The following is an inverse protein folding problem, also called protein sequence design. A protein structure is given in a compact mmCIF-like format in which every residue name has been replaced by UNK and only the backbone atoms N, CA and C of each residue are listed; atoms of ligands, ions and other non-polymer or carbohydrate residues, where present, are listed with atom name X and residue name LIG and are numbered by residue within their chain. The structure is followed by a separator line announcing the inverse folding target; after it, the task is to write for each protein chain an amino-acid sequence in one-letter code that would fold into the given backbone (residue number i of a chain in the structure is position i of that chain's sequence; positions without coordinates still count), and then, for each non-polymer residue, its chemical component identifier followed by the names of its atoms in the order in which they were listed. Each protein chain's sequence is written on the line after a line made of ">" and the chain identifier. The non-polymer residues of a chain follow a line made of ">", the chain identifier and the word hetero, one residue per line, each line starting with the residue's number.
data_IF_871582190423
#
_entry.id   IF_871582190423
#
_cell.length_a   1.000
_cell.length_b   1.000
_cell.length_c   1.000
_cell.angle_alpha   90.00
_cell.angle_beta   90.00
_cell.angle_gamma   90.00
#
_symmetry.space_group_name_H-M   'P 1'
#
loop_
_entity.id
_entity.type
_entity.pdbx_description
1 polymer ?
#
# COMPACT_ATOMS: atom_id res chain seq x y z
N UNK A 1 16.17 8.02 29.21
CA UNK A 1 15.15 7.67 28.77
C UNK A 1 13.93 7.35 29.59
N UNK A 2 12.68 8.06 29.30
CA UNK A 2 11.70 6.99 30.34
C UNK A 2 11.85 5.70 30.34
N UNK A 3 11.09 5.02 31.05
CA UNK A 3 11.47 3.48 30.80
C UNK A 3 10.34 3.14 29.91
N UNK A 4 10.40 2.00 29.80
CA UNK A 4 9.28 0.78 28.85
C UNK A 4 8.29 0.32 29.79
N UNK A 5 7.23 0.63 30.01
CA UNK A 5 5.96 0.32 29.99
C UNK A 5 6.09 -1.19 30.22
N UNK A 6 5.47 -2.18 30.81
CA UNK A 6 5.63 -3.75 30.95
C UNK A 6 3.81 -3.94 29.76
N UNK A 7 3.01 -2.92 29.98
CA UNK A 7 1.83 -2.67 28.92
C UNK A 7 1.44 -1.59 28.30
N UNK A 8 0.77 -2.04 27.27
CA UNK A 8 1.07 -1.32 25.80
C UNK A 8 -0.55 -1.14 25.51
N UNK A 9 -1.56 -0.01 24.91
CA UNK A 9 -2.64 -0.07 24.12
C UNK A 9 -2.55 -0.42 23.17
N UNK A 10 -3.50 -1.23 22.27
CA UNK A 10 -3.30 -1.42 20.90
C UNK A 10 -4.63 -1.44 20.44
N UNK A 11 -5.05 -0.98 19.40
CA UNK A 11 -6.60 -1.45 18.24
C UNK A 11 -6.43 -3.16 17.79
N UNK A 12 -7.30 -3.49 18.25
CA UNK A 12 -7.21 -5.00 17.36
C UNK A 12 -8.94 -5.26 17.14
N UNK A 13 -8.90 -6.06 16.71
CA UNK A 13 -10.74 -7.16 16.52
C UNK A 13 -10.44 -8.36 17.62
N UNK A 14 -10.98 -8.32 18.24
CA UNK A 14 -10.87 -9.36 19.84
C UNK A 14 -11.55 -10.35 18.89
N UNK A 15 -12.04 -10.78 18.18
CA UNK A 15 -13.30 -11.45 17.20
C UNK A 15 -13.23 -11.04 15.89
N UNK A 16 -13.27 -12.04 14.50
CA UNK A 16 -13.19 -11.57 13.46
C UNK A 16 -14.73 -10.69 13.27
N UNK A 17 -14.30 -9.54 12.97
CA UNK A 17 -15.62 -8.29 13.02
C UNK A 17 -15.69 -7.26 12.25
N UNK A 18 -16.39 -6.09 11.37
CA UNK A 18 -15.93 -5.09 11.02
C UNK A 18 -15.56 -4.07 11.65
N UNK A 19 -15.48 -2.93 11.75
CA UNK A 19 -14.59 -1.70 12.20
C UNK A 19 -15.37 -1.29 13.80
N UNK A 20 -16.29 -1.49 13.75
CA UNK A 20 -17.55 -0.61 14.64
C UNK A 20 -17.27 -2.23 15.95
N UNK A 21 -16.83 -3.24 15.21
CA UNK A 21 -16.36 -4.26 16.84
C UNK A 21 -14.77 -4.03 17.39
N UNK A 22 -14.37 -3.03 16.73
CA UNK A 22 -12.47 -2.88 16.88
C UNK A 22 -12.60 -2.33 18.61
N UNK A 23 -11.45 -2.57 19.37
CA UNK A 23 -11.53 -2.43 20.37
C UNK A 23 -10.20 -2.06 21.06
N UNK A 24 -9.98 -0.87 21.77
CA UNK A 24 -8.35 -0.48 22.46
C UNK A 24 -7.86 -1.78 23.67
N UNK A 25 -7.15 -2.38 23.69
CA UNK A 25 -7.14 -3.34 24.97
C UNK A 25 -5.39 -3.07 25.28
N UNK A 26 -5.63 -3.50 26.63
CA UNK A 26 -3.94 -3.51 27.00
C UNK A 26 -3.49 -5.14 26.67
N UNK A 27 -2.33 -4.71 25.88
CA UNK A 27 -1.35 -6.28 25.69
C UNK A 27 0.34 -5.96 26.37
N UNK A 28 0.62 -6.82 26.88
CA UNK A 28 2.20 -6.90 27.03
C UNK A 28 3.21 -5.86 25.72
N UNK A 29 3.61 -5.53 26.16
CA UNK A 29 4.71 -4.91 25.10
C UNK A 29 5.95 -5.77 24.51
N UNK A 30 6.04 -5.67 23.30
CA UNK A 30 6.93 -6.69 23.04
C UNK A 30 8.35 -6.67 22.84
N UNK A 31 8.73 -8.01 23.36
CA UNK A 31 10.32 -7.77 23.66
C UNK A 31 11.27 -8.11 21.94
N UNK A 32 12.04 -8.28 22.18
CA UNK A 32 12.97 -7.82 21.20
C UNK A 32 13.86 -9.77 21.14
N UNK A 33 13.35 -10.78 20.25
CA UNK A 33 13.11 -12.02 20.49
C UNK A 33 14.41 -12.15 19.12
N UNK A 34 14.65 -11.66 18.44
CA UNK A 34 15.85 -11.83 17.21
C UNK A 34 16.44 -10.96 17.10
N UNK A 35 17.82 -10.73 16.81
CA UNK A 35 18.97 -9.99 16.58
C UNK A 35 19.11 -9.27 15.48
N UNK A 36 18.11 -9.05 14.65
CA UNK A 36 18.19 -8.02 13.79
C UNK A 36 16.66 -7.03 14.04
N UNK A 37 15.92 -7.36 15.41
CA UNK A 37 14.92 -6.76 15.58
C UNK A 37 15.21 -5.38 15.81
N UNK A 38 14.05 -4.61 15.85
CA UNK A 38 13.70 -3.41 16.12
C UNK A 38 12.81 -2.94 16.76
N UNK A 39 12.98 -2.36 18.58
CA UNK A 39 11.62 -2.06 19.45
C UNK A 39 11.44 -0.32 19.18
N UNK A 40 10.14 -0.30 18.52
CA UNK A 40 9.79 1.25 17.91
C UNK A 40 8.82 1.66 19.15
N UNK A 41 8.45 3.32 19.62
CA UNK A 41 7.51 3.79 20.04
C UNK A 41 6.85 4.27 18.94
N UNK A 42 5.76 3.91 18.43
CA UNK A 42 5.04 4.52 17.34
C UNK A 42 4.02 5.97 17.91
N UNK A 43 4.09 6.65 17.20
CA UNK A 43 3.85 7.63 16.75
C UNK A 43 2.72 7.75 15.81
N UNK A 44 2.55 6.95 14.63
CA UNK A 44 1.67 7.54 13.92
C UNK A 44 1.32 5.94 13.46
N UNK A 45 0.05 5.40 12.76
CA UNK A 45 0.25 4.53 12.07
C UNK A 45 -1.19 4.53 10.54
N UNK A 46 -1.04 4.10 9.54
CA UNK A 46 -2.14 3.95 9.02
C UNK A 46 -2.85 3.14 8.87
N UNK A 47 -4.41 2.58 8.28
CA UNK A 47 -5.08 1.63 8.66
C UNK A 47 -5.61 1.62 6.97
N UNK A 48 -5.91 0.79 6.58
CA UNK A 48 -5.62 0.19 5.18
C UNK A 48 -6.81 -0.71 4.94
N UNK A 49 -7.23 -1.04 4.17
CA UNK A 49 -7.91 -2.11 3.18
C UNK A 49 -7.75 -3.67 3.72
N UNK A 50 -6.53 -3.72 4.10
CA UNK A 50 -5.17 -5.03 3.77
C UNK A 50 -6.17 -5.07 6.28
N UNK A 51 -5.76 -4.63 6.24
CA UNK A 51 -6.19 -4.39 7.79
C UNK A 51 -7.78 -5.09 8.12
N UNK A 52 -8.82 -4.43 7.21
CA UNK A 52 -9.87 -4.58 7.57
C UNK A 52 -10.62 -5.91 7.04
N UNK A 53 -9.89 -6.69 5.72
CA UNK A 53 -9.99 -7.86 5.53
C UNK A 53 -9.20 -8.75 6.56
N UNK A 54 -8.36 -8.61 7.04
CA UNK A 54 -7.76 -9.45 8.28
C UNK A 54 -8.87 -9.30 9.47
N UNK A 55 -9.06 -8.22 10.10
CA UNK A 55 -10.00 -8.11 10.99
C UNK A 55 -11.62 -8.77 10.70
N UNK A 56 -11.97 -8.85 9.40
CA UNK A 56 -13.05 -9.60 8.95
C UNK A 56 -12.91 -11.05 8.80
N UNK A 57 -11.83 -11.11 8.97
CA UNK A 57 -11.33 -12.80 8.05
C UNK A 57 -11.53 -13.17 6.79
N UNK A 58 -11.79 -12.28 5.83
CA UNK A 58 -11.72 -12.83 4.59
C UNK A 58 -11.44 -13.60 3.95
N UNK A 59 -9.88 -13.84 4.50
CA UNK A 59 -8.88 -14.55 4.39
C UNK A 59 -8.39 -15.83 4.85
N UNK A 60 -9.51 -16.21 6.03
CA UNK A 60 -9.56 -17.63 6.82
C UNK A 60 -9.71 -18.85 5.75
N UNK A 61 -10.54 -18.98 5.02
CA UNK A 61 -10.19 -19.82 3.94
C UNK A 61 -8.52 -20.24 3.51
N UNK A 62 -7.87 -19.64 3.33
CA UNK A 62 -6.45 -19.46 3.39
C UNK A 62 -5.68 -19.63 4.58
N UNK A 63 -5.51 -18.67 5.29
CA UNK A 63 -5.10 -18.66 6.99
C UNK A 63 -5.88 -17.64 7.48
N UNK A 64 -6.36 -18.32 8.82
CA UNK A 64 -6.85 -17.94 9.70
C UNK A 64 -5.82 -17.03 11.08
N UNK A 65 -5.64 -15.64 10.50
CA UNK A 65 -4.84 -14.95 11.80
C UNK A 65 -5.43 -14.80 13.26
N UNK A 66 -4.09 -14.98 14.03
CA UNK A 66 -4.38 -15.30 15.71
C UNK A 66 -5.08 -14.59 16.38
N UNK A 67 -6.02 -14.65 16.72
CA UNK A 67 -6.71 -13.98 17.53
C UNK A 67 -6.25 -12.97 19.44
N UNK A 68 -6.22 -12.05 19.34
CA UNK A 68 -6.92 -10.64 18.87
C UNK A 68 -5.70 -10.33 17.51
N UNK A 69 -6.84 -10.37 16.74
CA UNK A 69 -6.47 -9.48 15.53
C UNK A 69 -5.45 -8.20 15.57
N UNK A 70 -3.94 -8.11 15.77
CA UNK A 70 -3.89 -6.83 16.21
C UNK A 70 -3.65 -5.84 13.97
N UNK A 71 -4.12 -4.59 14.21
CA UNK A 71 -4.29 -3.69 13.19
C UNK A 71 -3.07 -2.55 12.99
N UNK A 72 -2.77 -2.40 11.99
CA UNK A 72 -1.30 -1.49 11.55
C UNK A 72 -0.38 -2.03 10.68
N UNK A 73 -0.84 -2.25 9.43
CA UNK A 73 0.77 -2.95 8.56
C UNK A 73 1.73 -2.42 8.71
N UNK A 74 1.66 -0.94 8.56
CA UNK A 74 2.65 0.42 8.47
C UNK A 74 2.65 1.26 9.56
N UNK A 75 3.59 1.78 10.41
CA UNK A 75 3.87 2.84 10.68
C UNK A 75 4.56 3.74 10.57
N UNK A 76 5.41 4.78 11.77
CA UNK A 76 6.12 5.38 12.20
C UNK A 76 6.77 6.33 13.72
N UNK A 77 7.69 5.92 13.59
CA UNK A 77 7.91 6.43 14.88
C UNK A 77 9.48 6.45 15.51
N UNK A 78 9.75 6.19 16.72
CA UNK A 78 11.42 6.68 17.23
C UNK A 78 11.56 5.30 17.55
N UNK A 79 12.88 4.66 17.33
CA UNK A 79 13.70 3.65 17.99
C UNK A 79 14.06 3.60 19.49
N UNK A 80 13.53 2.77 20.28
CA UNK A 80 13.77 2.74 21.81
C UNK A 80 15.24 1.74 22.07
N UNK A 81 15.05 0.78 21.09
CA UNK A 81 16.06 -0.19 21.07
C UNK A 81 16.54 -1.12 20.34
N UNK A 82 17.37 -1.67 20.22
CA UNK A 82 17.61 -2.91 18.62
C UNK A 82 18.79 -4.20 19.45
N UNK A 83 18.47 -4.99 18.26
CA UNK A 83 18.80 -6.36 18.34
C UNK A 83 20.27 -6.28 18.07
N UNK A 84 20.89 -7.33 18.23
CA UNK A 84 22.69 -7.11 18.35
C UNK A 84 23.01 -7.09 17.03
N UNK A 85 22.15 -7.93 16.51
CA UNK A 85 22.69 -7.57 14.22
C UNK A 85 22.33 -6.43 13.84
N UNK A 86 21.46 -5.36 14.26
CA UNK A 86 21.11 -4.09 14.15
C UNK A 86 22.23 -3.25 13.06
N UNK A 87 22.33 -2.95 12.16
CA UNK A 87 23.50 -2.21 11.98
C UNK A 87 23.35 -0.34 11.56
N UNK A 88 22.30 -0.41 10.89
CA UNK A 88 21.98 1.38 10.50
C UNK A 88 21.15 2.09 11.51
N UNK A 89 20.11 1.44 12.76
CA UNK A 89 19.72 1.94 13.31
C UNK A 89 20.00 1.72 14.59
N UNK A 90 19.66 3.53 15.10
CA UNK A 90 20.16 3.44 16.54
C UNK A 90 18.80 3.87 17.70
N UNK A 91 18.97 3.60 18.88
CA UNK A 91 17.71 4.46 19.98
C UNK A 91 17.80 5.68 19.71
N UNK A 92 16.52 6.67 19.53
CA UNK A 92 16.73 8.03 19.45
C UNK A 92 16.35 8.22 17.63
N UNK A 93 16.40 7.01 16.91
CA UNK A 93 16.36 7.42 14.81
C UNK A 93 14.49 7.93 14.81
N UNK A 94 14.48 8.59 14.34
CA UNK A 94 13.07 8.35 13.43
C UNK A 94 13.16 7.68 12.60
N UNK A 95 11.94 6.72 12.56
CA UNK A 95 12.20 5.82 11.41
C UNK A 95 10.79 5.65 10.94
N UNK A 96 10.21 4.74 9.99
CA UNK A 96 8.92 4.55 9.51
C UNK A 96 9.07 3.03 8.45
N UNK A 97 8.27 2.44 8.27
CA UNK A 97 7.88 0.97 8.07
C UNK A 97 7.22 0.28 7.89
N UNK A 98 6.98 -0.62 7.31
CA UNK A 98 5.64 -2.08 7.02
C UNK A 98 6.01 -3.29 6.94
N UNK A 99 4.76 -3.80 7.58
CA UNK A 99 5.18 -5.51 7.96
C UNK A 99 4.23 -5.96 6.93
N UNK A 100 4.91 -6.45 5.63
CA UNK A 100 3.98 -7.14 4.64
C UNK A 100 4.77 -7.85 3.33
N UNK A 101 5.89 -7.95 4.35
CA UNK A 101 6.75 -9.42 3.25
C UNK A 101 5.87 -10.45 2.90
N UNK A 102 6.44 -10.68 1.74
CA UNK A 102 5.68 -11.99 0.86
C UNK A 102 6.75 -12.84 1.49
N UNK A 103 6.38 -14.45 1.45
CA UNK A 103 4.79 -14.32 1.55
C UNK A 103 3.86 -13.69 3.16
N UNK A 104 2.44 -13.20 2.65
CA UNK A 104 2.05 -12.42 3.90
C UNK A 104 1.68 -13.39 4.71
N UNK A 105 1.25 -14.72 4.08
CA UNK A 105 0.61 -16.01 4.92
C UNK A 105 1.63 -16.69 5.08
N UNK A 106 1.37 -17.85 6.53
CA UNK A 106 0.93 -17.26 7.65
C UNK A 106 0.85 -16.26 8.08
N UNK A 107 -0.34 -15.02 8.73
CA UNK A 107 -0.58 -13.54 9.19
C UNK A 107 0.16 -14.10 10.39
N UNK A 108 1.15 -12.79 9.80
CA UNK A 108 2.50 -11.98 11.08
C UNK A 108 2.27 -10.78 11.23
N UNK A 109 1.08 -10.72 12.30
CA UNK A 109 0.73 -9.26 12.55
C UNK A 109 1.12 -8.09 13.79
N UNK A 110 2.01 -7.76 12.98
CA UNK A 110 2.72 -6.92 14.17
C UNK A 110 1.85 -5.96 14.77
N UNK A 111 0.86 -4.78 13.74
CA UNK A 111 -0.35 -4.28 14.50
C UNK A 111 0.57 -3.06 14.98
N UNK A 112 0.92 -2.05 13.60
CA UNK A 112 1.38 -0.26 14.36
C UNK A 112 0.26 0.24 14.60
N UNK A 113 -0.96 -0.05 14.84
CA UNK A 113 -1.88 0.46 15.57
C UNK A 113 -1.83 -0.04 16.89
N UNK A 114 -0.75 0.42 17.92
CA UNK A 114 -0.17 -0.07 18.92
C UNK A 114 0.31 1.28 19.32
N UNK A 115 1.32 1.28 20.73
CA UNK A 115 1.59 2.28 21.49
C UNK A 115 3.48 2.49 21.32
N UNK A 116 3.43 0.28 21.12
CA UNK A 116 4.56 -0.18 20.91
C UNK A 116 4.62 -1.13 19.82
N UNK A 117 5.99 -1.30 19.05
CA UNK A 117 5.84 -2.59 18.20
C UNK A 117 7.13 -3.06 17.40
N UNK A 118 7.92 -4.43 17.76
CA UNK A 118 9.03 -4.72 17.04
C UNK A 118 8.95 -4.89 16.00
N UNK A 119 10.09 -5.24 14.96
CA UNK A 119 10.02 -4.95 13.70
C UNK A 119 11.09 -5.23 13.19
N UNK A 120 11.33 -6.12 12.17
CA UNK A 120 12.84 -6.56 11.31
C UNK A 120 13.19 -4.83 11.20
N UNK A 121 14.64 -4.56 10.97
CA UNK A 121 15.69 -3.59 10.66
C UNK A 121 15.38 -3.47 8.76
N UNK A 122 15.09 -4.11 8.31
CA UNK A 122 15.04 -4.51 7.18
C UNK A 122 13.96 -3.76 6.36
N UNK A 123 12.54 -3.58 7.15
CA UNK A 123 11.82 -3.20 7.41
C UNK A 123 11.34 -1.58 7.69
N UNK A 124 12.33 -0.97 8.26
CA UNK A 124 12.64 0.17 8.13
C UNK A 124 13.35 1.05 7.15
N UNK A 125 12.77 2.24 7.56
CA UNK A 125 13.68 3.24 6.36
C UNK A 125 13.85 4.34 7.60
N UNK A 126 14.40 5.29 7.37
CA UNK A 126 15.32 6.84 8.35
C UNK A 126 14.36 7.66 7.62
N UNK A 127 13.47 8.23 8.40
CA UNK A 127 12.68 9.41 8.38
C UNK A 127 13.00 9.97 7.47
N UNK A 128 12.39 10.86 6.13
CA UNK A 128 13.36 12.16 5.70
C UNK A 128 12.79 13.71 6.85
N UNK A 129 14.21 14.40 7.23
CA UNK A 129 13.76 15.36 8.29
C UNK A 129 12.77 16.48 8.47
N UNK A 130 12.65 17.00 6.71
CA UNK A 130 11.64 17.85 6.26
C UNK A 130 10.14 17.02 6.01
N UNK A 131 9.88 15.67 6.44
CA UNK A 131 8.78 14.85 6.40
C UNK A 131 8.10 14.65 7.78
N UNK A 132 7.00 14.79 8.11
CA UNK A 132 6.33 14.45 9.40
C UNK A 132 6.10 13.22 9.24
N UNK A 133 5.70 12.52 10.29
CA UNK A 133 5.13 10.79 10.32
C UNK A 133 4.40 10.03 9.71
N UNK A 134 3.14 11.44 9.62
CA UNK A 134 1.80 11.36 8.95
C UNK A 134 2.10 11.37 7.30
N UNK A 135 2.74 11.93 6.55
CA UNK A 135 3.10 12.24 5.37
C UNK A 135 4.10 11.06 4.95
N UNK A 136 5.14 10.06 5.59
CA UNK A 136 5.73 9.73 5.24
C UNK A 136 5.20 7.73 5.20
N UNK A 137 4.80 7.90 6.35
CA UNK A 137 3.36 6.47 6.62
C UNK A 137 2.09 6.76 5.29
N UNK A 138 2.34 7.90 4.87
CA UNK A 138 1.06 8.01 3.87
C UNK A 138 1.30 7.93 2.71
N UNK A 139 2.11 7.92 2.49
CA UNK A 139 2.71 8.09 1.21
C UNK A 139 3.65 6.41 1.01
N UNK A 140 4.20 5.50 2.05
CA UNK A 140 4.85 4.35 2.22
C UNK A 140 4.71 3.10 1.40
N UNK A 141 3.38 2.38 1.86
CA UNK A 141 3.03 1.33 1.02
C UNK A 141 2.72 1.63 -0.46
N UNK A 142 1.65 2.95 -0.89
CA UNK A 142 1.35 3.04 -1.83
C UNK A 142 2.51 3.17 -3.51
N UNK A 143 3.74 4.19 -2.67
CA UNK A 143 4.57 4.31 -3.04
C UNK A 143 5.60 2.69 -3.36
N UNK A 144 5.94 1.83 -2.60
CA UNK A 144 6.36 0.57 -2.55
C UNK A 144 5.72 -0.43 -3.99
N UNK A 145 3.90 0.18 -3.74
CA UNK A 145 3.91 -0.79 -4.57
C UNK A 145 3.60 0.11 -5.94
N UNK A 146 3.44 1.17 -6.32
CA UNK A 146 3.81 1.88 -7.59
C UNK A 146 5.25 1.67 -7.82
N UNK A 147 6.05 2.07 -7.17
CA UNK A 147 7.50 1.59 -7.87
C UNK A 147 7.59 0.49 -8.68
N UNK A 148 7.44 -0.79 -7.76
CA UNK A 148 7.42 -1.88 -8.28
C UNK A 148 6.65 -2.05 -9.72
N UNK A 149 5.00 -1.84 -9.56
CA UNK A 149 4.27 -1.80 -10.73
C UNK A 149 4.74 -0.79 -11.76
N UNK A 150 5.37 -0.05 -11.51
CA UNK A 150 5.46 0.72 -12.88
C UNK A 150 6.96 0.21 -13.23
N UNK A 151 8.13 0.43 -12.22
CA UNK A 151 9.20 -1.16 -13.10
C UNK A 151 9.35 -2.38 -13.78
N UNK A 152 7.65 -2.75 -13.31
CA UNK A 152 7.57 -4.02 -13.78
C UNK A 152 6.74 -3.72 -15.58
N UNK A 153 5.77 -2.22 -15.84
CA UNK A 153 5.19 -2.04 -16.77
C UNK A 153 6.04 -1.40 -17.65
N UNK A 154 7.46 -0.74 -17.37
CA UNK A 154 8.30 0.05 -17.88
C UNK A 154 8.95 -1.28 -18.72
N UNK A 155 9.75 -2.22 -17.58
CA UNK A 155 10.18 -3.49 -18.40
C UNK A 155 9.68 -4.57 -19.82
N UNK A 156 7.88 -4.45 -19.85
CA UNK A 156 7.42 -4.87 -20.35
C UNK A 156 6.96 -4.13 -21.93
N UNK A 157 7.19 -3.20 -21.65
CA UNK A 157 7.35 -2.27 -23.32
C UNK A 157 8.44 -1.90 -24.28
N UNK A 158 8.40 -2.02 -25.11
CA UNK A 158 9.61 -2.02 -25.95
C UNK A 158 10.38 -1.35 -26.16
N UNK A 159 11.52 -0.97 -26.35
CA UNK A 159 12.50 0.48 -26.47
C UNK A 159 12.54 1.45 -25.33
N UNK A 160 12.36 0.67 -24.13
CA UNK A 160 12.75 1.59 -23.05
C UNK A 160 13.61 1.32 -22.16
N UNK A 161 14.96 1.65 -22.83
CA UNK A 161 16.13 1.56 -22.39
C UNK A 161 16.66 2.69 -21.39
N UNK A 162 15.66 3.33 -21.00
CA UNK A 162 16.08 4.70 -20.51
C UNK A 162 14.77 4.68 -19.21
N UNK A 163 14.96 4.94 -17.61
CA UNK A 163 14.35 5.17 -16.99
C UNK A 163 13.09 6.49 -16.29
N UNK A 164 13.06 7.13 -17.73
CA UNK A 164 11.83 7.83 -17.98
C UNK A 164 11.18 7.56 -18.72
N UNK A 165 9.81 7.85 -19.14
CA UNK A 165 8.66 7.70 -19.82
C UNK A 165 8.30 9.11 -20.64
N UNK A 166 9.06 9.67 -21.19
CA UNK A 166 8.95 11.04 -21.97
C UNK A 166 8.60 10.78 -23.03
N UNK A 167 7.83 11.36 -23.56
CA UNK A 167 6.62 11.37 -24.61
C UNK A 167 5.19 9.88 -24.73
N UNK A 168 5.68 9.65 -23.46
CA UNK A 168 4.79 8.22 -23.49
C UNK A 168 3.31 8.74 -23.08
N UNK A 169 2.22 8.10 -23.17
CA UNK A 169 0.99 8.46 -22.59
C UNK A 169 0.65 6.80 -21.95
N UNK A 170 0.24 7.78 -20.85
CA UNK A 170 0.07 6.58 -19.26
C UNK A 170 -1.12 7.06 -18.73
N UNK A 171 -2.41 5.77 -18.57
CA UNK A 171 -3.63 6.06 -17.77
C UNK A 171 -3.68 5.00 -16.65
N UNK A 172 -3.89 5.49 -15.47
CA UNK A 172 -3.98 5.01 -13.87
C UNK A 172 -5.60 5.85 -13.99
N UNK A 173 -6.57 4.46 -14.13
CA UNK A 173 -7.69 4.14 -12.98
C UNK A 173 -7.80 5.05 -11.78
N UNK A 174 -9.01 5.68 -11.25
CA UNK A 174 -8.91 6.20 -10.14
C UNK A 174 -7.81 6.87 -9.54
N UNK A 175 -7.67 7.87 -9.68
CA UNK A 175 -7.02 9.60 -9.36
C UNK A 175 -6.79 9.39 -7.68
N UNK A 176 -8.06 9.31 -7.09
CA UNK A 176 -7.52 9.46 -5.63
C UNK A 176 -7.78 8.30 -5.04
N UNK A 177 -7.54 7.24 -5.48
CA UNK A 177 -7.28 6.13 -4.82
C UNK A 177 -6.16 5.58 -4.38
N UNK A 178 -6.17 5.40 -3.31
CA UNK A 178 -4.34 5.35 -1.97
C UNK A 178 -3.00 5.07 -3.56
N UNK A 179 -3.23 3.92 -3.87
CA UNK A 179 -2.02 3.51 -5.12
C UNK A 179 -2.58 4.98 -6.20
N UNK A 180 -2.83 5.05 -7.30
CA UNK A 180 -2.99 5.49 -7.72
C UNK A 180 -3.23 6.97 -8.02
N UNK A 181 -3.50 7.92 -6.78
CA UNK A 181 -2.81 9.14 -6.23
C UNK A 181 -1.36 9.44 -6.13
N UNK A 182 -0.57 8.14 -5.39
CA UNK A 182 0.95 8.06 -5.84
C UNK A 182 1.29 7.86 -6.89
N UNK A 183 0.81 7.09 -7.53
CA UNK A 183 1.39 6.45 -9.14
C UNK A 183 1.22 7.67 -10.19
N UNK A 184 0.22 8.19 -10.13
CA UNK A 184 0.48 9.35 -11.04
C UNK A 184 1.59 10.22 -10.47
N UNK A 185 1.55 10.81 -9.58
CA UNK A 185 2.59 11.71 -9.29
C UNK A 185 3.86 11.26 -9.59
N UNK A 186 4.08 10.16 -9.63
CA UNK A 186 5.52 9.31 -9.49
C UNK A 186 5.17 9.63 -11.21
N UNK A 187 4.65 8.94 -12.08
CA UNK A 187 4.73 9.23 -13.53
C UNK A 187 5.12 10.07 -13.97
N UNK A 188 4.10 11.52 -13.23
CA UNK A 188 4.32 12.18 -13.44
C UNK A 188 5.81 13.49 -13.50
N UNK A 189 6.22 13.67 -12.09
CA UNK A 189 7.05 13.94 -11.41
C UNK A 189 8.56 13.39 -11.40
N UNK A 190 8.78 12.25 -11.32
CA UNK A 190 9.47 11.30 -11.29
C UNK A 190 9.64 10.61 -12.45
N UNK A 191 9.07 9.92 -13.59
CA UNK A 191 9.49 9.29 -15.03
C UNK A 191 9.21 10.22 -15.84
N UNK A 192 8.65 11.29 -15.83
CA UNK A 192 8.28 12.36 -17.07
C UNK A 192 7.75 12.03 -17.96
N UNK A 193 6.45 11.54 -17.67
CA UNK A 193 5.41 10.92 -18.43
C UNK A 193 4.68 12.12 -19.50
N UNK A 194 5.19 12.06 -20.48
CA UNK A 194 4.33 13.03 -21.57
C UNK A 194 2.96 13.12 -21.29
N UNK A 195 2.13 12.27 -21.40
CA UNK A 195 0.75 12.74 -21.22
C UNK A 195 -0.04 11.36 -20.00
N UNK A 196 -0.96 11.79 -19.25
CA UNK A 196 -1.43 11.23 -17.40
C UNK A 196 -2.78 11.51 -17.80
N UNK A 197 -3.36 10.63 -18.21
CA UNK A 197 -4.83 10.15 -17.88
C UNK A 197 -5.20 9.78 -17.28
N UNK A 198 -6.48 9.89 -16.37
CA UNK A 198 -6.69 9.33 -14.75
C UNK A 198 -8.42 9.29 -14.56
N UNK A 199 -9.10 8.59 -14.35
CA UNK A 199 -10.76 8.76 -14.06
C UNK A 199 -11.14 9.18 -12.22
N UNK A 200 -12.15 9.57 -12.60
CA UNK A 200 -12.46 10.06 -11.17
C UNK A 200 -14.15 9.93 -11.26
N UNK A 201 -14.63 10.29 -10.22
CA UNK A 201 -16.67 10.27 -10.07
C UNK A 201 -16.26 11.87 -9.76
N UNK A 202 -17.72 12.33 -10.33
CA UNK A 202 -17.81 13.62 -10.55
C UNK A 202 -17.66 14.90 -9.44
N UNK A 203 -18.31 13.83 -8.10
CA UNK A 203 -18.17 14.70 -7.15
C UNK A 203 -16.67 15.14 -6.49
N UNK A 204 -15.42 14.34 -7.06
CA UNK A 204 -14.33 14.28 -6.70
C UNK A 204 -13.58 14.91 -7.62
N UNK A 205 -14.27 15.30 -8.75
CA UNK A 205 -13.07 16.14 -10.01
C UNK A 205 -12.69 17.55 -9.58
N UNK A 206 -13.23 18.35 -8.29
CA UNK A 206 -12.53 19.41 -8.13
C UNK A 206 -11.11 18.86 -7.42
N UNK A 207 -11.55 17.83 -6.91
CA UNK A 207 -10.20 17.57 -5.84
C UNK A 207 -8.90 17.28 -6.22
N UNK A 208 -9.20 16.97 -7.55
CA UNK A 208 -7.70 16.18 -8.58
C UNK A 208 -6.77 17.53 -7.86
N UNK A 209 -7.13 18.15 -9.06
CA UNK A 209 -6.50 19.84 -9.36
C UNK A 209 -6.05 20.12 -8.00
N UNK A 210 -7.12 20.17 -6.59
CA UNK A 210 -6.54 20.79 -5.64
C UNK A 210 -5.58 20.36 -4.78
N UNK A 211 -5.49 18.71 -5.22
CA UNK A 211 -4.55 18.15 -4.39
C UNK A 211 -2.94 17.71 -5.37
N UNK A 212 -3.35 17.45 -6.22
CA UNK A 212 -2.39 17.17 -7.90
C UNK A 212 -2.46 18.17 -8.69
N UNK A 213 -1.96 19.61 -8.68
CA UNK A 213 -2.15 20.74 -9.62
C UNK A 213 -1.30 20.43 -10.17
N UNK A 214 -1.40 19.97 -11.96
CA UNK A 214 -0.55 20.10 -13.07
C UNK A 214 -0.03 18.66 -13.34
N UNK A 215 -0.56 17.57 -12.40
CA UNK A 215 -0.28 16.04 -12.07
C UNK A 215 -0.66 15.06 -13.51
N UNK A 216 -2.39 15.46 -13.55
CA UNK A 216 -2.89 14.43 -14.59
C UNK A 216 -3.69 15.86 -16.07
N UNK A 217 -2.72 15.27 -17.21
CA UNK A 217 -2.93 16.33 -18.52
C UNK A 217 -4.72 15.94 -18.62
N UNK A 218 -5.14 14.63 -17.94
CA UNK A 218 -6.56 14.83 -18.83
C UNK A 218 -7.23 13.66 -17.44
N UNK A 219 -8.08 14.40 -17.59
CA UNK A 219 -9.24 13.69 -16.46
C UNK A 219 -10.59 13.50 -16.86
N UNK A 220 -11.07 12.10 -16.88
CA UNK A 220 -12.28 11.68 -17.05
C UNK A 220 -13.10 11.21 -16.19
N UNK A 221 -14.12 12.08 -15.82
CA UNK A 221 -15.53 12.26 -15.29
C UNK A 221 -16.41 10.77 -15.53
N UNK A 222 -15.96 9.50 -14.73
CA UNK A 222 -16.79 8.25 -15.12
C UNK A 222 -18.08 7.84 -14.87
N UNK A 223 -18.46 8.76 -14.19
CA UNK A 223 -20.16 8.28 -14.40
C UNK A 223 -20.56 9.42 -15.28
N UNK A 224 -20.14 10.31 -16.04
CA UNK A 224 -20.61 11.35 -17.40
C UNK A 224 -20.32 10.93 -18.64
N UNK A 225 -19.07 10.70 -18.59
CA UNK A 225 -18.11 10.29 -19.58
C UNK A 225 -17.51 8.74 -20.26
N UNK A 226 -17.79 8.35 -21.43
CA UNK A 226 -17.61 6.98 -21.62
C UNK A 226 -15.82 7.06 -21.80
N UNK A 227 -15.24 6.46 -20.58
CA UNK A 227 -13.82 6.12 -20.58
C UNK A 227 -12.94 6.06 -22.05
N UNK A 228 -13.59 4.54 -22.55
CA UNK A 228 -13.25 3.98 -23.63
C UNK A 228 -12.63 4.98 -24.82
N UNK A 229 -13.88 5.60 -24.80
CA UNK A 229 -13.85 6.68 -25.96
C UNK A 229 -13.09 8.08 -25.74
N UNK A 230 -13.08 8.31 -24.63
CA UNK A 230 -11.82 9.62 -24.11
C UNK A 230 -10.86 8.87 -24.79
N UNK A 231 -10.60 7.97 -23.38
CA UNK A 231 -8.87 8.05 -23.70
C UNK A 231 -9.12 7.01 -25.59
N UNK A 232 -9.04 6.66 -25.98
CA UNK A 232 -9.06 6.16 -27.47
C UNK A 232 -8.21 4.75 -27.26
N UNK A 233 -8.38 4.42 -28.55
CA UNK A 233 -8.33 2.71 -28.93
C UNK A 233 -6.67 2.86 -29.53
N UNK A 234 -5.76 2.65 -28.64
CA UNK A 234 -4.27 2.45 -29.05
C UNK A 234 -3.58 3.96 -28.91
N UNK A 235 -4.33 4.98 -28.07
CA UNK A 235 -3.72 6.00 -28.02
C UNK A 235 -2.80 5.80 -26.30
N UNK A 236 -2.96 4.97 -25.59
CA UNK A 236 -1.81 4.74 -24.38
C UNK A 236 -1.13 3.84 -24.44
N UNK A 237 0.29 3.99 -24.58
CA UNK A 237 1.22 3.18 -24.43
C UNK A 237 1.67 2.61 -22.75
N UNK A 238 0.90 2.55 -21.87
CA UNK A 238 1.16 1.91 -20.43
C UNK A 238 -0.01 2.23 -19.72
N UNK A 239 -1.04 1.34 -18.92
CA UNK A 239 -1.97 1.30 -18.21
C UNK A 239 -1.52 0.51 -16.55
N UNK A 240 -1.69 1.56 -16.25
CA UNK A 240 -1.14 0.89 -14.54
C UNK A 240 -2.68 1.29 -14.02
N UNK A 241 -3.17 -0.28 -14.12
CA UNK A 241 -4.84 -0.17 -13.46
C UNK A 241 -4.29 -0.62 -11.74
N UNK A 242 -4.85 0.10 -11.04
CA UNK A 242 -4.93 0.16 -9.25
C UNK A 242 -6.04 -0.33 -8.93
N UNK A 243 -7.06 -0.47 -9.57
CA UNK A 243 -8.63 -1.03 -9.30
C UNK A 243 -8.41 -2.68 -9.64
N UNK A 244 -9.21 -2.68 -8.21
CA UNK A 244 -9.07 -4.14 -7.69
C UNK A 244 -10.58 -4.81 -7.81
N UNK A 245 -11.07 -4.90 -9.71
CA UNK A 245 -12.12 -5.15 -9.82
C UNK A 245 -11.84 -6.67 -10.39
N UNK A 246 -12.50 -7.62 -10.34
CA UNK A 246 -12.68 -8.85 -10.92
C UNK A 246 -13.55 -8.47 -12.22
N UNK A 247 -14.02 -7.77 -12.44
CA UNK A 247 -15.54 -7.75 -13.55
C UNK A 247 -14.75 -6.82 -14.71
N UNK A 248 -13.97 -5.73 -14.89
CA UNK A 248 -13.58 -5.29 -16.19
C UNK A 248 -12.39 -5.10 -16.32
N UNK A 249 -11.72 -6.59 -16.57
CA UNK A 249 -10.29 -6.79 -16.81
C UNK A 249 -9.16 -7.02 -15.83
N UNK A 250 -10.03 -7.65 -14.88
CA UNK A 250 -9.01 -8.09 -13.54
C UNK A 250 -7.78 -9.05 -14.08
N UNK A 251 -7.13 -8.96 -14.23
CA UNK A 251 -6.36 -9.90 -14.68
C UNK A 251 -5.88 -10.71 -13.52
N UNK A 252 -5.98 -12.37 -13.65
CA UNK A 252 -5.68 -13.32 -12.74
C UNK A 252 -4.35 -13.48 -12.26
N UNK A 253 -3.44 -12.76 -11.69
CA UNK A 253 -2.26 -13.09 -11.44
C UNK A 253 -2.30 -14.43 -11.88
N UNK A 254 -0.43 -15.11 -12.31
CA UNK A 254 -0.46 -16.23 -12.59
C UNK A 254 -0.18 -16.76 -10.99
N UNK A 255 -0.07 -18.23 -11.24
CA UNK A 255 -0.01 -18.84 -10.05
C UNK A 255 1.48 -18.83 -9.28
N UNK A 256 2.02 -18.47 -10.27
CA UNK A 256 4.03 -18.23 -9.26
C UNK A 256 3.88 -16.78 -8.38
N UNK A 257 2.80 -15.87 -8.88
CA UNK A 257 2.87 -14.41 -8.68
C UNK A 257 1.57 -14.49 -7.18
N UNK A 258 0.64 -15.43 -6.92
CA UNK A 258 -0.07 -15.87 -5.87
C UNK A 258 0.44 -16.71 -5.17
N UNK A 259 1.54 -18.01 -5.63
CA UNK A 259 2.33 -18.33 -4.72
C UNK A 259 3.38 -17.24 -3.71
N UNK A 260 3.96 -16.53 -4.57
CA UNK A 260 5.31 -15.39 -4.10
C UNK A 260 4.12 -14.33 -3.04
N UNK A 261 2.75 -14.10 -2.65
CA UNK A 261 1.93 -13.05 -2.01
C UNK A 261 1.39 -14.71 -0.99
N UNK A 262 1.17 -15.56 -1.11
CA UNK A 262 0.64 -16.08 -0.31
C UNK A 262 1.05 -17.77 0.30
N UNK A 263 1.89 -17.44 -0.18
CA UNK A 263 3.18 -18.79 0.00
C UNK A 263 2.71 -20.31 -0.51
N UNK A 264 3.24 -21.75 0.57
CA UNK A 264 2.15 -22.82 0.48
C UNK A 264 1.23 -22.91 0.81
N UNK A 265 0.07 -22.13 1.23
CA UNK A 265 -1.42 -22.22 1.88
C UNK A 265 -2.36 -21.86 1.03
N UNK A 266 -1.71 -21.50 -0.36
CA UNK A 266 -2.62 -21.34 -1.50
C UNK A 266 -3.12 -23.17 -1.99
N UNK A 267 -4.38 -23.24 -2.03
CA UNK A 267 -5.09 -24.48 -2.37
C UNK A 267 -4.45 -24.78 -3.75
N UNK A 268 -3.38 -26.01 -4.34
CA UNK A 268 -3.07 -26.42 -5.22
C UNK A 268 -4.49 -25.95 -6.95
N UNK A 269 -5.29 -26.04 -6.77
CA UNK A 269 -6.61 -25.79 -7.82
C UNK A 269 -6.79 -24.41 -8.19
N UNK A 270 -6.37 -23.51 -6.93
CA UNK A 270 -5.73 -22.29 -7.49
C UNK A 270 -4.92 -21.56 -8.36
N UNK A 271 -4.22 -22.83 -8.18
CA UNK A 271 -2.95 -22.30 -8.58
C UNK A 271 -3.02 -22.42 -10.37
N UNK A 272 -3.61 -23.94 -10.60
CA UNK A 272 -4.19 -24.24 -11.73
C UNK A 272 -5.29 -23.51 -12.60
N UNK A 273 -6.17 -23.04 -11.97
CA UNK A 273 -7.20 -22.40 -12.24
C UNK A 273 -6.57 -20.98 -13.00
N UNK A 274 -5.77 -20.15 -12.11
CA UNK A 274 -4.96 -18.82 -12.49
C UNK A 274 -4.11 -19.55 -14.16
N UNK A 275 -3.97 -20.27 -13.89
CA UNK A 275 -2.46 -20.36 -15.10
C UNK A 275 -3.67 -20.91 -16.43
N UNK A 276 -4.66 -21.79 -16.09
CA UNK A 276 -5.36 -21.41 -17.10
C UNK A 276 -6.23 -20.16 -17.78
N UNK A 277 -6.23 -19.56 -16.81
CA UNK A 277 -7.07 -17.82 -17.07
C UNK A 277 -5.78 -17.32 -17.80
N UNK A 278 -4.30 -17.51 -17.32
CA UNK A 278 -3.66 -16.72 -18.22
C UNK A 278 -3.37 -17.46 -19.89
N UNK A 279 -3.87 -18.38 -19.85
CA UNK A 279 -4.10 -19.27 -21.43
C UNK A 279 -4.80 -18.84 -21.88
N UNK A 280 -6.21 -18.41 -21.61
CA UNK A 280 -7.46 -17.46 -22.27
C UNK A 280 -6.92 -15.80 -22.42
N UNK A 281 -6.21 -15.44 -21.22
CA UNK A 281 -5.88 -13.82 -21.74
C UNK A 281 -4.90 -13.82 -22.66
N UNK A 282 -4.03 -15.15 -22.84
CA UNK A 282 -2.56 -14.67 -23.96
C UNK A 282 -3.40 -15.15 -25.39
N UNK A 283 -4.55 -15.75 -25.73
CA UNK A 283 -5.50 -16.21 -26.55
C UNK A 283 -6.06 -14.96 -27.15
N UNK A 284 -6.54 -14.32 -25.86
CA UNK A 284 -7.58 -13.46 -26.09
C UNK A 284 -6.53 -11.76 -26.73
N UNK A 285 -5.45 -11.65 -26.53
CA UNK A 285 -4.18 -10.76 -26.52
C UNK A 285 -3.80 -11.22 -27.86
N UNK A 286 -3.71 -11.99 -28.34
CA UNK A 286 -3.06 -12.53 -29.38
C UNK A 286 -2.96 -11.79 -30.56
N UNK A 287 -2.08 -11.43 -31.32
CA UNK A 287 -1.63 -10.18 -32.36
C UNK A 287 -1.70 -9.04 -31.96
N UNK A 288 -2.30 -8.41 -30.51
CA UNK A 288 -2.49 -7.12 -30.63
C UNK A 288 -1.37 -6.43 -29.98
N UNK A 289 -0.46 -6.98 -29.98
CA UNK A 289 1.24 -6.51 -29.24
C UNK A 289 0.75 -6.31 -27.65
N UNK A 290 -0.14 -6.44 -27.04
CA UNK A 290 -0.26 -5.94 -25.36
C UNK A 290 0.06 -7.10 -24.76
N UNK A 291 0.60 -6.71 -23.69
CA UNK A 291 1.53 -7.66 -22.51
C UNK A 291 0.58 -7.22 -21.45
N UNK A 292 0.52 -7.99 -20.59
CA UNK A 292 -0.03 -7.74 -18.86
C UNK A 292 0.63 -8.75 -17.87
N UNK A 293 0.78 -8.08 -16.83
CA UNK A 293 1.14 -8.60 -16.07
C UNK A 293 0.31 -8.53 -14.51
N UNK A 294 0.40 -8.98 -13.20
CA UNK A 294 -0.30 -8.76 -12.28
C UNK A 294 1.04 -8.42 -11.29
N UNK A 295 0.46 -7.68 -10.22
CA UNK A 295 1.46 -7.21 -9.30
C UNK A 295 0.71 -6.83 -7.49
N UNK A 296 1.69 -7.43 -6.90
CA UNK A 296 1.39 -6.95 -5.41
C UNK A 296 2.86 -6.49 -4.69
N UNK A 297 2.61 -5.27 -4.10
CA UNK A 297 3.63 -4.62 -3.69
C UNK A 297 4.27 -5.35 -2.31
N UNK A 298 5.74 -5.49 -2.13
CA UNK A 298 6.50 -5.98 -1.22
C UNK A 298 7.51 -5.47 -0.91
N UNK A 299 7.69 -4.99 0.65
CA UNK A 299 8.47 -4.32 0.96
C UNK A 299 9.91 -5.32 1.28
N UNK A 300 9.80 -6.57 1.22
CA UNK A 300 10.80 -7.35 1.67
C UNK A 300 11.89 -7.90 0.45
N UNK A 301 11.53 -6.68 -1.13
CA UNK A 301 12.44 -6.23 -1.88
C UNK A 301 13.11 -5.31 -1.70
N UNK A 302 14.24 -5.51 -0.73
CA UNK A 302 14.93 -4.57 0.05
C UNK A 302 15.24 -3.17 -0.90
N UNK A 303 16.40 -3.63 -1.92
CA UNK A 303 16.56 -2.40 -2.71
C UNK A 303 15.16 -1.64 -3.91
N UNK A 304 13.84 -2.44 -3.71
CA UNK A 304 12.88 -1.70 -4.30
C UNK A 304 12.08 -0.74 -3.25
N UNK A 305 12.06 -1.51 -1.48
CA UNK A 305 11.62 -0.63 -0.38
C UNK A 305 12.48 0.55 -0.34
N UNK A 306 13.67 0.80 -0.50
CA UNK A 306 15.08 1.64 -0.53
C UNK A 306 14.72 2.78 -1.80
N UNK A 307 14.30 2.44 -2.71
CA UNK A 307 14.38 3.12 -3.70
C UNK A 307 13.05 3.71 -3.64
N UNK A 308 11.50 3.09 -3.61
CA UNK A 308 10.22 3.60 -2.98
C UNK A 308 11.02 5.34 -1.81
N UNK A 309 11.78 4.99 -0.60
CA UNK A 309 12.10 5.23 -0.05
C UNK A 309 12.82 7.03 -0.30
N UNK A 310 13.70 6.69 -1.22
CA UNK A 310 14.28 7.81 -2.00
C UNK A 310 13.41 8.84 -2.79
N UNK A 311 12.45 8.25 -3.38
CA UNK A 311 11.51 8.69 -3.79
C UNK A 311 10.82 9.69 -3.12
N UNK A 312 10.57 8.97 -1.80
CA UNK A 312 9.88 10.01 -0.89
C UNK A 312 10.48 11.28 -0.14
N UNK A 313 11.36 10.48 -0.18
CA UNK A 313 12.62 11.88 0.40
C UNK A 313 12.76 12.99 -0.42
N UNK A 314 12.73 12.82 -1.84
CA UNK A 314 12.50 13.38 -3.12
C UNK A 314 11.86 14.50 -2.80
N UNK A 315 10.76 14.91 -1.64
CA UNK A 315 9.86 16.14 -1.89
C UNK A 315 8.64 15.95 -2.89
N UNK A 316 8.75 15.07 -3.90
CA UNK A 316 7.96 15.45 -5.43
C UNK A 316 6.88 14.73 -5.30
N UNK A 317 6.41 13.94 -3.96
CA UNK A 317 5.32 13.20 -3.76
C UNK A 317 4.66 13.81 -2.48
N UNK A 318 3.18 14.05 -3.00
CA UNK A 318 2.60 15.00 -1.75
C UNK A 318 1.53 13.86 -1.41
N UNK A 319 1.42 13.79 -0.03
CA UNK A 319 0.13 13.06 0.72
C UNK A 319 -1.27 14.10 0.92
N UNK A 320 -1.79 13.05 0.93
CA UNK A 320 -3.54 13.60 1.57
C UNK A 320 -4.16 12.75 2.35
N UNK A 321 -4.19 13.37 3.68
CA UNK A 321 -4.59 12.44 4.87
C UNK A 321 -5.79 13.03 5.56
N UNK A 322 -6.04 12.04 6.31
CA UNK A 322 -7.36 12.32 7.37
C UNK A 322 -6.72 11.69 8.25
N UNK A 323 -6.58 12.66 9.49
CA UNK A 323 -5.88 12.19 11.02
C UNK A 323 -6.97 11.60 11.42
N UNK A 324 -6.98 10.60 12.84
CA UNK A 324 -7.55 10.85 13.80
C UNK A 324 -7.03 10.48 15.10
N UNK A 325 -7.67 10.81 16.21
CA UNK A 325 -6.70 10.57 17.56
C UNK A 325 -6.84 9.09 18.07
N UNK A 326 -5.82 8.43 18.39
CA UNK A 326 -6.00 6.91 18.68
C UNK A 326 -6.94 7.01 20.06
N UNK A 327 -7.00 8.22 20.78
CA UNK A 327 -8.10 7.98 21.96
C UNK A 327 -9.38 8.49 21.67
N UNK A 328 -9.75 8.60 20.23
CA UNK A 328 -11.28 9.02 19.99
C UNK A 328 -11.33 7.54 19.46
N UNK A 329 -11.90 6.75 19.42
CA UNK A 329 -12.24 5.13 19.56
C UNK A 329 -13.68 5.32 18.68
N UNK A 330 -14.76 6.09 18.59
CA UNK A 330 -15.48 6.62 17.65
C UNK A 330 -15.37 6.61 16.46
N UNK A 331 -14.28 7.83 16.39
CA UNK A 331 -13.70 8.77 15.08
C UNK A 331 -12.98 7.67 14.40
N UNK A 332 -11.96 6.57 14.87
CA UNK A 332 -11.32 5.72 14.58
C UNK A 332 -12.11 4.55 13.80
N UNK A 333 -13.34 4.51 14.64
CA UNK A 333 -14.36 3.45 13.80
C UNK A 333 -15.49 3.71 13.22
N UNK A 334 -15.56 4.90 12.66
CA UNK A 334 -16.08 5.82 11.75
C UNK A 334 -15.21 5.58 10.35
N UNK A 335 -13.71 6.20 10.56
CA UNK A 335 -12.88 6.57 9.61
C UNK A 335 -12.59 4.88 9.22
N UNK A 336 -12.36 3.78 9.87
CA UNK A 336 -12.03 2.69 9.30
C UNK A 336 -12.93 1.75 8.71
N UNK A 337 -14.50 2.33 8.80
CA UNK A 337 -15.56 2.19 8.25
C UNK A 337 -15.88 2.54 6.87
N UNK A 338 -15.34 3.89 6.63
CA UNK A 338 -15.13 4.31 5.43
C UNK A 338 -14.03 3.81 4.61
N UNK A 339 -13.19 3.40 4.99
CA UNK A 339 -12.17 2.06 4.35
C UNK A 339 -12.52 1.00 4.24
N UNK A 340 -12.98 0.46 4.85
CA UNK A 340 -13.82 -0.99 4.78
C UNK A 340 -14.82 -1.08 3.54
N UNK A 341 -15.63 0.12 3.56
CA UNK A 341 -16.37 -0.06 2.25
C UNK A 341 -16.38 0.87 1.56
N UNK A 342 -14.69 0.75 1.22
CA UNK A 342 -14.33 1.88 0.31
C UNK A 342 -15.11 3.08 -0.44
N UNK A 343 -15.56 3.74 0.18
CA UNK A 343 -16.69 4.74 0.15
C UNK A 343 -16.42 6.56 1.02
N UNK A 344 -16.23 7.57 0.76
CA UNK A 344 -16.41 8.69 1.47
C UNK A 344 -14.29 8.56 1.89
N UNK A 345 -14.10 7.89 1.61
CA UNK A 345 -12.41 8.02 2.04
C UNK A 345 -11.62 8.98 0.89
N UNK A 346 -10.71 10.04 1.38
CA UNK A 346 -10.12 11.11 0.36
C UNK A 346 -8.36 10.47 1.17
N UNK A 347 -8.01 10.26 0.22
CA UNK A 347 -6.32 10.26 1.15
C UNK A 347 -6.01 9.05 1.67
N UNK A 348 -5.29 9.63 2.91
CA UNK A 348 -4.95 8.03 3.61
C UNK A 348 -5.38 8.64 5.09
N UNK A 349 -5.81 7.04 5.59
CA UNK A 349 -6.46 7.22 7.05
C UNK A 349 -5.33 7.12 7.68
N UNK A 350 -4.67 7.93 8.79
CA UNK A 350 -3.96 8.36 10.05
C UNK A 350 -4.34 8.25 11.10
N UNK A 351 -3.57 7.00 12.25
CA UNK A 351 -4.29 6.86 13.40
C UNK A 351 -2.82 7.93 13.77
N UNK A 352 -3.32 8.42 15.06
CA UNK A 352 -1.96 9.45 15.55
C UNK A 352 -2.14 8.90 16.96
N UNK A 353 -1.10 8.26 17.46
CA UNK A 353 -0.95 7.53 18.78
C UNK A 353 -0.06 8.32 20.01
N UNK A 354 0.67 8.84 19.42
CA UNK A 354 1.60 9.97 20.67
C UNK A 354 1.82 11.33 20.12
#
# INVERSE_FOLDING_TARGET
>A
MTPIPHTMRSLVATKFCKPDGYEIIELPVPDIKKPDEVLLKVHVSAFQTGDAMSAKGSTNFLSTPPLPVKLGIQGAGVVLAVGSAVKDLRPGDEVYGMHAEHPILPWSLVGYISEYVVTKESLLLRKPPHLSFEEVVALLASTVTAYQGIKLGMSLMPGTGSDKLEGKTVFVPAALGSTGFVALQMLKNVYGAGKVISTVSTAKVPLVEKFMPGVVDQLIDYQTQDVVKEVGRGKVDFIYNTMWQMNTSGVIPRSSTIKSVFGETMPFWMGWASDLAQVYYKWKLWGTGIKQEAISGNPGVREDFEAAGEIIATGKLKAVVTVVDFNDLEAVKRECSKIEQMKGAVGKLIIKIA
#
